data_IF_375383087810
#
_entry.id   IF_375383087810
#
_cell.length_a   1.000
_cell.length_b   1.000
_cell.length_c   1.000
_cell.angle_alpha   90.00
_cell.angle_beta   90.00
_cell.angle_gamma   90.00
#
_symmetry.space_group_name_H-M   'P 1'
#
loop_
_entity.id
_entity.type
_entity.pdbx_description
1 polymer ?
#
# COMPACT_ATOMS: atom_id res chain seq x y z
N UNK A 1 -7.72 17.20 5.15
CA UNK A 1 -7.50 17.15 3.22
C UNK A 1 -8.59 17.51 2.41
N UNK A 2 -8.21 18.06 1.71
CA UNK A 2 -8.84 19.07 0.22
C UNK A 2 -9.00 18.19 -1.32
N UNK A 3 -10.14 17.41 -1.12
CA UNK A 3 -9.97 16.72 -2.41
C UNK A 3 -9.81 17.64 -3.78
N UNK A 4 -10.71 18.66 -3.79
CA UNK A 4 -10.35 19.57 -4.58
C UNK A 4 -9.44 20.52 -5.04
N UNK A 5 -8.26 20.70 -3.80
CA UNK A 5 -7.29 21.05 -4.51
C UNK A 5 -6.01 20.01 -4.41
N UNK A 6 -6.24 18.95 -4.21
CA UNK A 6 -5.56 17.78 -4.95
C UNK A 6 -5.76 17.25 -6.19
N UNK A 7 -7.57 17.57 -6.78
CA UNK A 7 -7.46 17.45 -8.20
C UNK A 7 -6.87 18.40 -9.01
N UNK A 8 -6.91 19.49 -8.43
CA UNK A 8 -6.56 20.68 -9.02
C UNK A 8 -5.15 20.43 -9.38
N UNK A 9 -4.34 20.19 -8.48
CA UNK A 9 -2.77 20.10 -8.34
C UNK A 9 -2.50 18.53 -9.71
N UNK A 10 -3.50 17.75 -9.41
CA UNK A 10 -2.75 16.66 -10.43
C UNK A 10 -3.40 17.19 -11.68
N UNK A 11 -4.00 17.66 -11.61
CA UNK A 11 -4.68 18.37 -13.29
C UNK A 11 -3.41 19.06 -13.73
N UNK A 12 -2.85 20.00 -13.07
CA UNK A 12 -1.80 20.99 -13.30
C UNK A 12 -0.55 20.12 -13.81
N UNK A 13 -0.36 18.86 -13.42
CA UNK A 13 0.80 17.95 -13.85
C UNK A 13 0.49 16.93 -14.91
N UNK A 14 -0.45 17.22 -15.77
CA UNK A 14 -1.01 16.61 -16.80
C UNK A 14 0.00 16.49 -18.06
N UNK A 15 0.77 17.23 -18.14
CA UNK A 15 2.02 16.79 -19.16
C UNK A 15 3.34 16.85 -18.12
N UNK A 16 4.44 17.07 -19.13
CA UNK A 16 5.60 17.08 -18.61
C UNK A 16 6.41 18.57 -17.80
N UNK A 17 5.56 19.71 -18.73
CA UNK A 17 5.94 21.07 -18.06
C UNK A 17 4.93 21.03 -16.85
N UNK A 18 3.70 20.53 -17.06
CA UNK A 18 2.66 20.63 -15.66
C UNK A 18 3.65 20.01 -14.20
N UNK A 19 4.49 18.61 -14.54
CA UNK A 19 5.11 17.52 -13.66
C UNK A 19 6.67 18.42 -12.80
N UNK A 20 7.20 19.06 -13.84
CA UNK A 20 8.11 19.87 -13.53
C UNK A 20 8.00 21.32 -12.75
N UNK A 21 7.25 21.92 -13.20
CA UNK A 21 6.37 23.29 -12.72
C UNK A 21 5.74 22.62 -11.14
N UNK A 22 5.12 21.45 -11.02
CA UNK A 22 4.45 21.12 -9.46
C UNK A 22 5.65 20.48 -8.87
N UNK A 23 6.66 19.92 -8.95
CA UNK A 23 7.97 19.86 -8.90
C UNK A 23 8.75 21.00 -8.27
N UNK A 24 8.74 21.96 -8.63
CA UNK A 24 9.12 23.42 -8.27
C UNK A 24 8.70 23.46 -7.29
N UNK A 25 7.50 23.87 -7.60
CA UNK A 25 6.73 24.42 -6.10
C UNK A 25 6.34 23.79 -5.40
N UNK A 26 7.08 22.32 -5.02
CA UNK A 26 7.51 21.61 -3.56
C UNK A 26 8.90 21.78 -3.40
N UNK A 27 10.00 21.85 -4.40
CA UNK A 27 10.73 22.32 -3.87
C UNK A 27 11.10 23.52 -3.08
N UNK A 28 10.22 24.61 -3.46
CA UNK A 28 10.08 26.26 -3.04
C UNK A 28 9.38 25.69 -1.23
N UNK A 29 8.64 24.96 -1.07
CA UNK A 29 7.63 25.18 -0.18
C UNK A 29 8.05 23.52 0.90
N UNK A 30 8.71 22.45 0.79
CA UNK A 30 9.38 22.01 1.13
C UNK A 30 10.49 20.85 0.32
N UNK A 31 11.80 21.58 0.57
CA UNK A 31 12.98 21.04 -0.37
C UNK A 31 13.32 19.67 0.75
N UNK A 32 13.21 19.31 2.01
CA UNK A 32 13.60 18.00 2.11
C UNK A 32 13.08 17.05 1.84
N UNK A 33 11.18 17.40 1.80
CA UNK A 33 10.30 16.15 1.03
C UNK A 33 10.72 16.13 -0.72
N UNK A 34 10.90 17.27 -1.28
CA UNK A 34 11.02 17.12 -2.53
C UNK A 34 12.56 16.15 -2.71
N UNK A 35 13.43 16.23 -2.05
CA UNK A 35 14.90 15.54 -1.77
C UNK A 35 14.14 14.04 -1.63
N UNK A 36 13.40 13.58 -0.82
CA UNK A 36 12.93 12.17 -1.47
C UNK A 36 12.18 11.39 -1.97
N UNK A 37 11.75 12.70 -3.17
CA UNK A 37 10.57 12.38 -4.42
C UNK A 37 11.03 12.19 -5.49
N UNK A 38 10.48 12.09 -6.76
CA UNK A 38 10.76 11.36 -7.86
C UNK A 38 10.00 12.46 -8.25
N UNK A 39 9.81 13.45 -9.21
CA UNK A 39 9.45 14.79 -10.19
C UNK A 39 8.34 13.90 -11.20
N UNK A 40 8.26 12.49 -11.20
CA UNK A 40 7.22 12.29 -12.00
C UNK A 40 6.11 11.10 -11.12
N UNK A 41 6.39 11.30 -9.75
CA UNK A 41 5.65 10.76 -8.97
C UNK A 41 4.61 11.80 -8.27
N UNK A 42 3.64 11.99 -9.20
CA UNK A 42 2.41 13.24 -8.90
C UNK A 42 1.82 12.85 -8.03
N UNK A 43 1.59 11.79 -7.76
CA UNK A 43 0.51 11.53 -6.18
C UNK A 43 1.08 11.96 -4.84
N UNK A 44 2.57 11.83 -4.74
CA UNK A 44 3.18 12.37 -3.89
C UNK A 44 3.52 13.69 -3.71
N UNK A 45 4.16 14.34 -4.70
CA UNK A 45 4.27 15.55 -5.03
C UNK A 45 3.12 16.28 -4.36
N UNK A 46 1.65 16.05 -5.09
CA UNK A 46 0.35 16.59 -5.03
C UNK A 46 0.12 16.52 -3.52
N UNK A 47 0.31 15.41 -2.81
CA UNK A 47 -0.02 15.35 -0.99
C UNK A 47 1.03 15.84 -0.40
N UNK A 48 2.06 16.04 -0.48
CA UNK A 48 3.23 17.06 0.11
C UNK A 48 2.93 18.40 0.28
N UNK A 49 2.43 18.87 -1.51
CA UNK A 49 2.33 20.18 -1.24
C UNK A 49 0.96 20.53 -0.60
N UNK A 50 0.07 19.89 -0.62
CA UNK A 50 -1.30 19.73 -0.61
C UNK A 50 -1.62 19.95 0.97
N UNK A 51 -0.41 19.67 2.13
CA UNK A 51 -0.06 19.71 3.17
C UNK A 51 0.12 20.62 3.70
N UNK A 52 1.55 21.51 2.75
CA UNK A 52 2.05 22.60 2.83
C UNK A 52 1.32 23.93 2.51
N UNK A 53 0.23 23.77 1.65
CA UNK A 53 -0.78 24.65 1.43
C UNK A 53 -1.88 24.55 2.10
N UNK A 54 -2.64 23.61 3.22
CA UNK A 54 -3.34 23.52 4.14
C UNK A 54 -2.69 23.97 5.53
N UNK A 55 -1.43 23.50 6.13
CA UNK A 55 -1.19 23.64 7.44
C UNK A 55 -0.17 24.75 7.26
N UNK A 56 -0.06 25.52 6.09
CA UNK A 56 1.16 26.55 6.09
C UNK A 56 2.66 25.89 6.71
N UNK A 57 3.12 24.59 6.89
CA UNK A 57 4.11 23.98 7.24
C UNK A 57 4.76 22.50 6.57
N UNK A 58 5.74 22.55 6.11
CA UNK A 58 6.32 21.89 5.49
C UNK A 58 6.06 20.58 6.13
N UNK A 59 5.65 19.32 5.05
CA UNK A 59 5.44 18.18 5.46
C UNK A 59 6.19 17.27 5.60
N UNK A 60 7.90 17.77 5.41
CA UNK A 60 8.62 17.08 6.60
C UNK A 60 9.22 17.32 7.71
N UNK A 61 8.65 18.78 7.97
CA UNK A 61 8.97 19.02 9.78
C UNK A 61 7.84 18.30 10.18
N UNK A 62 6.39 18.03 9.74
CA UNK A 62 5.34 17.19 10.42
C UNK A 62 5.62 15.92 10.55
N UNK A 63 6.75 14.93 9.57
CA UNK A 63 7.14 14.01 10.19
C UNK A 63 8.38 13.19 11.02
N UNK A 64 9.26 14.37 10.86
CA UNK A 64 10.34 14.57 12.08
C UNK A 64 9.86 15.75 13.07
N UNK A 65 8.36 16.04 13.65
CA UNK A 65 8.45 16.21 14.92
C UNK A 65 8.76 15.21 16.03
N UNK A 66 9.98 15.29 17.26
CA UNK A 66 10.49 14.48 17.94
C UNK A 66 9.25 14.04 18.95
N UNK A 67 8.43 13.03 18.40
CA UNK A 67 7.16 13.10 19.33
C UNK A 67 7.42 11.49 20.18
N UNK A 68 7.49 12.31 21.76
CA UNK A 68 7.79 11.12 22.53
C UNK A 68 7.16 9.82 22.29
N UNK A 69 7.83 8.27 21.42
CA UNK A 69 6.91 7.70 21.02
C UNK A 69 5.98 6.99 22.78
N UNK A 70 5.08 7.05 22.73
CA UNK A 70 4.50 6.41 24.47
C UNK A 70 4.49 5.16 24.23
N UNK A 71 4.90 4.23 23.38
CA UNK A 71 5.09 2.85 23.61
C UNK A 71 5.87 2.27 22.87
N UNK A 72 6.55 1.25 23.84
CA UNK A 72 7.04 -0.16 23.57
C UNK A 72 6.64 -0.51 22.39
N UNK A 73 7.01 -1.28 21.40
CA UNK A 73 6.77 -2.01 20.66
C UNK A 73 7.54 -3.23 20.28
N UNK A 74 7.20 -4.23 20.11
CA UNK A 74 7.92 -5.79 19.69
C UNK A 74 7.26 -5.84 17.87
N UNK A 75 8.03 -5.87 16.78
CA UNK A 75 7.32 -6.07 15.64
C UNK A 75 8.05 -7.18 15.17
N UNK A 76 7.24 -8.36 14.86
CA UNK A 76 7.13 -9.96 14.71
C UNK A 76 6.95 -9.54 12.52
N UNK A 77 7.59 -10.31 12.08
CA UNK A 77 7.47 -10.61 10.77
C UNK A 77 7.29 -11.97 10.48
N UNK A 78 5.77 -12.00 9.49
CA UNK A 78 5.78 -13.56 8.97
C UNK A 78 6.74 -13.82 8.17
N UNK A 79 7.23 -14.44 7.78
CA UNK A 79 8.14 -14.58 6.16
C UNK A 79 7.76 -16.38 5.68
N UNK A 80 7.75 -16.70 4.37
CA UNK A 80 7.91 -17.64 3.57
C UNK A 80 9.01 -17.76 2.37
N UNK A 81 9.86 -18.73 2.08
CA UNK A 81 10.29 -19.01 1.37
C UNK A 81 9.64 -18.95 -0.30
N UNK A 82 10.14 -17.74 -0.92
CA UNK A 82 9.15 -17.22 -1.94
C UNK A 82 8.54 -17.74 -2.68
N UNK A 83 9.17 -18.23 -3.37
CA UNK A 83 8.49 -19.49 -3.75
C UNK A 83 6.98 -20.23 -3.14
N UNK A 84 7.59 -20.86 -2.02
CA UNK A 84 6.14 -21.00 -1.27
C UNK A 84 5.17 -19.81 -0.84
N UNK A 85 5.78 -18.62 -1.12
CA UNK A 85 4.67 -17.61 -0.70
C UNK A 85 3.84 -17.11 -1.88
N UNK A 86 4.41 -17.59 -3.35
CA UNK A 86 4.11 -17.60 -4.65
C UNK A 86 2.99 -18.23 -4.66
N UNK A 87 2.96 -19.51 -4.74
CA UNK A 87 2.48 -20.70 -4.71
C UNK A 87 0.81 -20.24 -3.65
N UNK A 88 1.82 -20.31 -2.45
CA UNK A 88 0.20 -19.92 -1.41
C UNK A 88 -1.03 -18.35 -1.86
N UNK A 89 -0.20 -17.48 -2.71
CA UNK A 89 -0.95 -16.30 -2.75
C UNK A 89 -1.71 -16.63 -4.41
N UNK A 90 -1.25 -17.43 -5.25
CA UNK A 90 -2.10 -17.87 -6.36
C UNK A 90 -3.20 -18.58 -6.24
N UNK A 91 -3.09 -19.67 -4.99
CA UNK A 91 -4.15 -20.63 -4.28
C UNK A 91 -4.71 -20.01 -3.72
N UNK A 92 -5.03 -18.48 -2.74
CA UNK A 92 -5.37 -17.82 -2.21
C UNK A 92 -6.64 -16.95 -3.28
N UNK A 93 -5.67 -16.81 -4.32
CA UNK A 93 -6.73 -15.90 -6.06
C UNK A 93 -7.78 -16.93 -6.68
N UNK A 94 -7.40 -18.62 -7.04
CA UNK A 94 -7.86 -19.35 -7.10
C UNK A 94 -9.65 -19.60 -6.30
N UNK A 95 -8.93 -19.54 -4.84
CA UNK A 95 -10.05 -19.70 -3.65
C UNK A 95 -10.81 -18.50 -3.67
N UNK A 96 -10.77 -17.41 -4.12
CA UNK A 96 -11.62 -16.11 -3.88
C UNK A 96 -12.23 -16.23 -5.19
N UNK A 97 -11.79 -16.44 -6.19
CA UNK A 97 -12.87 -16.60 -7.38
C UNK A 97 -13.64 -18.15 -7.16
N UNK A 98 -13.69 -19.20 -6.33
CA UNK A 98 -14.15 -20.00 -6.26
C UNK A 98 -15.63 -19.79 -5.19
N UNK A 99 -15.02 -19.10 -4.68
CA UNK A 99 -15.84 -18.35 -3.40
C UNK A 99 -17.03 -17.63 -3.88
N UNK A 100 -16.87 -16.87 -4.92
CA UNK A 100 -17.56 -15.91 -5.63
C UNK A 100 -17.53 -14.32 -5.69
N UNK A 101 -16.26 -13.87 -5.08
CA UNK A 101 -16.25 -12.72 -5.80
C UNK A 101 -15.91 -12.07 -6.48
N UNK A 102 -16.32 -13.18 -8.23
CA UNK A 102 -17.29 -12.01 -9.47
C UNK A 102 -18.46 -11.61 -8.71
N UNK A 103 -19.73 -12.31 -7.97
CA UNK A 103 -20.88 -12.35 -7.42
C UNK A 103 -20.65 -10.82 -6.53
N UNK A 104 -19.68 -10.91 -5.68
CA UNK A 104 -19.81 -9.87 -4.97
C UNK A 104 -19.12 -8.52 -5.32
N UNK A 105 -18.24 -8.35 -6.63
CA UNK A 105 -17.96 -7.29 -7.20
C UNK A 105 -19.34 -6.58 -8.07
N UNK A 106 -19.83 -7.84 -9.06
CA UNK A 106 -21.01 -7.03 -9.91
C UNK A 106 -22.05 -6.63 -8.89
N UNK A 107 -22.65 -7.32 -7.59
CA UNK A 107 -23.57 -6.07 -6.74
C UNK A 107 -23.14 -5.50 -6.32
N UNK A 108 -21.91 -4.89 -6.14
CA UNK A 108 -21.53 -3.41 -5.74
C UNK A 108 -21.54 -2.49 -6.71
N UNK A 109 -21.04 -3.28 -8.44
CA UNK A 109 -21.80 -2.15 -9.62
C UNK A 109 -23.08 -1.77 -9.79
N UNK A 110 -23.89 -3.43 -9.27
CA UNK A 110 -25.28 -3.25 -9.73
C UNK A 110 -25.97 -2.01 -8.06
N UNK A 111 -24.85 -1.86 -7.28
CA UNK A 111 -25.42 -1.06 -6.00
C UNK A 111 -25.32 0.43 -6.86
N UNK A 112 -24.58 0.53 -7.69
CA UNK A 112 -24.28 2.02 -8.14
C UNK A 112 -22.44 2.45 -7.50
N UNK A 113 -21.87 1.34 -6.91
CA UNK A 113 -20.09 1.87 -6.72
C UNK A 113 -19.70 2.12 -7.63
N UNK A 114 -19.16 3.12 -8.15
CA UNK A 114 -18.21 3.62 -8.94
C UNK A 114 -17.22 2.81 -9.32
N UNK A 115 -16.48 2.22 -10.83
CA UNK A 115 -15.64 1.29 -10.92
C UNK A 115 -14.10 2.16 -10.66
N UNK A 116 -13.85 3.38 -10.58
CA UNK A 116 -13.07 4.28 -10.35
C UNK A 116 -13.05 4.30 -8.51
N UNK A 117 -13.91 4.26 -7.77
CA UNK A 117 -13.83 4.27 -6.42
C UNK A 117 -12.45 3.71 -5.65
N UNK A 118 -12.59 4.16 -4.98
CA UNK A 118 -10.99 3.99 -3.65
C UNK A 118 -11.17 2.49 -3.70
N UNK A 119 -12.23 1.77 -3.36
CA UNK A 119 -12.29 0.66 -2.81
C UNK A 119 -11.78 -0.60 -3.80
N UNK A 120 -12.52 0.02 -5.28
CA UNK A 120 -12.44 -0.88 -6.32
C UNK A 120 -11.43 -1.05 -7.24
N UNK A 121 -10.52 -0.19 -6.37
CA UNK A 121 -9.19 0.15 -7.47
C UNK A 121 -8.36 -1.65 -6.38
N UNK A 122 -9.00 -1.52 -5.64
CA UNK A 122 -8.06 -3.03 -4.87
C UNK A 122 -7.50 -4.03 -5.71
N UNK A 123 -7.13 -5.30 -5.68
CA UNK A 123 -6.12 -6.57 -6.57
C UNK A 123 -7.90 -7.56 -5.96
N UNK A 124 -8.05 -7.44 -7.52
CA UNK A 124 -8.90 -8.57 -7.49
C UNK A 124 -10.65 -7.73 -8.04
N UNK A 125 -10.62 -6.75 -7.57
CA UNK A 125 -11.75 -6.02 -7.81
C UNK A 125 -11.81 -5.44 -9.09
N UNK A 126 -10.61 -4.38 -9.53
CA UNK A 126 -10.11 -3.63 -10.70
C UNK A 126 -9.63 -4.55 -11.65
N UNK A 127 -9.47 -5.90 -11.29
CA UNK A 127 -9.28 -7.46 -12.91
C UNK A 127 -10.71 -7.77 -13.06
N UNK A 128 -11.37 -7.62 -12.53
CA UNK A 128 -12.91 -8.29 -12.35
C UNK A 128 -14.31 -7.14 -13.21
N UNK A 129 -13.55 -6.14 -12.71
CA UNK A 129 -14.62 -4.76 -13.33
C UNK A 129 -14.73 -4.93 -14.81
N UNK A 130 -13.67 -4.96 -15.79
CA UNK A 130 -13.43 -5.41 -17.49
C UNK A 130 -14.63 -7.30 -18.15
N UNK A 131 -14.37 -7.82 -16.87
CA UNK A 131 -14.82 -9.03 -16.95
C UNK A 131 -16.72 -8.45 -17.12
N UNK A 132 -16.89 -7.71 -15.81
CA UNK A 132 -18.70 -7.59 -15.45
C UNK A 132 -19.21 -6.50 -16.67
N UNK A 133 -18.29 -5.62 -16.81
CA UNK A 133 -18.65 -4.60 -17.82
C UNK A 133 -18.60 -4.51 -19.28
N UNK A 134 -17.60 -5.16 -19.80
CA UNK A 134 -17.30 -5.70 -21.11
C UNK A 134 -17.29 -6.99 -21.40
N UNK A 135 -17.32 -8.11 -20.90
CA UNK A 135 -17.08 -9.54 -21.13
C UNK A 135 -15.78 -9.84 -21.31
N UNK A 136 -14.44 -9.33 -20.61
CA UNK A 136 -13.45 -9.87 -20.62
C UNK A 136 -13.41 -11.27 -19.90
N UNK A 137 -12.30 -11.93 -21.07
CA UNK A 137 -12.30 -13.77 -20.32
C UNK A 137 -12.12 -13.54 -19.02
N UNK A 138 -12.45 -14.13 -18.15
CA UNK A 138 -12.32 -14.61 -16.47
C UNK A 138 -11.48 -14.85 -16.31
N UNK A 139 -10.39 -16.25 -16.99
CA UNK A 139 -8.81 -16.45 -17.32
C UNK A 139 -7.77 -16.19 -17.47
N UNK A 140 -8.42 -14.80 -18.58
CA UNK A 140 -7.05 -13.29 -18.04
C UNK A 140 -7.68 -12.17 -16.69
N UNK A 141 -8.47 -12.31 -16.00
CA UNK A 141 -8.43 -11.76 -15.05
C UNK A 141 -7.93 -12.16 -14.15
N UNK A 142 -8.14 -13.58 -13.44
CA UNK A 142 -7.28 -14.43 -12.83
C UNK A 142 -6.21 -14.03 -12.85
N UNK A 143 -5.42 -14.38 -14.33
CA UNK A 143 -3.90 -14.83 -14.32
C UNK A 143 -3.50 -13.04 -14.22
N UNK A 144 -4.42 -11.85 -14.54
CA UNK A 144 -3.94 -11.16 -13.90
C UNK A 144 -3.98 -10.55 -12.10
N UNK A 145 -4.88 -10.84 -11.76
CA UNK A 145 -4.79 -11.19 -10.34
C UNK A 145 -3.85 -11.52 -9.98
N UNK A 146 -3.06 -12.90 -9.82
CA UNK A 146 -2.24 -13.70 -9.49
C UNK A 146 -1.09 -12.82 -10.18
N UNK A 147 -0.63 -12.61 -10.86
CA UNK A 147 1.06 -11.73 -11.39
C UNK A 147 0.54 -10.48 -10.09
N UNK A 148 -0.33 -9.47 -10.26
CA UNK A 148 -0.46 -8.46 -9.36
C UNK A 148 -0.21 -8.68 -7.74
N UNK A 149 -0.99 -9.75 -7.61
CA UNK A 149 -1.03 -10.41 -5.80
C UNK A 149 0.65 -10.36 -5.72
N UNK A 150 1.57 -11.30 -6.51
CA UNK A 150 2.87 -11.53 -6.66
C UNK A 150 3.81 -10.28 -6.40
N UNK A 151 3.26 -9.50 -7.14
CA UNK A 151 3.86 -8.25 -7.13
C UNK A 151 4.00 -7.07 -6.05
N UNK A 152 2.96 -7.11 -5.33
CA UNK A 152 2.32 -6.41 -4.22
C UNK A 152 3.08 -7.55 -3.21
N UNK A 153 2.71 -8.52 -3.05
CA UNK A 153 3.78 -9.75 -2.22
C UNK A 153 5.53 -9.17 -2.08
N UNK A 154 5.87 -9.01 -3.42
CA UNK A 154 7.46 -8.57 -3.84
C UNK A 154 7.71 -7.02 -3.28
N UNK A 155 6.62 -6.12 -3.26
CA UNK A 155 6.72 -4.46 -2.76
C UNK A 155 6.85 -4.85 -1.11
N UNK A 156 5.86 -5.14 -0.60
CA UNK A 156 5.36 -5.77 0.76
C UNK A 156 7.13 -6.03 1.22
N UNK A 157 7.50 -7.28 1.24
CA UNK A 157 8.65 -7.75 1.29
C UNK A 157 10.04 -6.35 1.49
N UNK A 158 9.79 -5.84 0.31
CA UNK A 158 10.83 -5.02 -0.15
C UNK A 158 10.77 -3.80 1.29
N UNK A 159 9.82 -3.34 1.38
CA UNK A 159 9.40 -2.31 2.31
C UNK A 159 9.74 -2.95 3.66
N UNK A 160 8.85 -3.93 3.80
CA UNK A 160 9.25 -3.83 5.76
C UNK A 160 10.91 -4.77 6.08
N UNK A 161 11.31 -5.43 4.84
CA UNK A 161 12.86 -5.87 5.02
C UNK A 161 14.14 -4.31 5.19
N UNK A 162 12.99 -3.22 4.96
CA UNK A 162 13.69 -1.91 5.16
C UNK A 162 13.92 -1.43 6.89
N UNK A 163 12.73 -2.29 7.72
CA UNK A 163 12.42 -1.94 8.44
C UNK A 163 13.39 -2.89 10.10
N UNK A 164 14.57 -2.86 10.46
CA UNK A 164 15.52 -3.49 11.57
C UNK A 164 14.98 -3.71 12.41
N UNK A 165 13.86 -3.28 12.83
CA UNK A 165 13.25 -3.95 14.27
C UNK A 165 12.73 -5.04 13.83
N UNK A 166 12.36 -5.29 13.02
CA UNK A 166 11.25 -6.66 12.43
C UNK A 166 12.53 -7.67 13.02
N UNK A 167 11.79 -8.71 13.43
CA UNK A 167 11.97 -10.27 14.16
C UNK A 167 11.30 -11.10 13.04
N UNK A 168 12.51 -11.93 11.80
CA UNK A 168 11.47 -12.42 10.96
C UNK A 168 11.10 -13.58 11.71
N UNK A 169 10.02 -14.18 11.18
CA UNK A 169 9.52 -15.80 11.68
C UNK A 169 9.40 -16.76 10.45
N UNK A 170 10.33 -17.72 10.22
CA UNK A 170 9.73 -18.63 9.31
C UNK A 170 8.76 -19.69 9.37
N UNK A 171 7.55 -19.21 8.45
CA UNK A 171 6.12 -19.88 9.24
C UNK A 171 6.15 -20.81 8.65
N UNK A 172 7.56 -21.88 7.56
CA UNK A 172 7.53 -23.28 6.79
C UNK A 172 7.90 -24.04 8.50
N UNK A 173 8.52 -23.05 9.59
CA UNK A 173 9.07 -24.00 10.79
C UNK A 173 7.72 -24.58 11.53
N UNK A 174 7.65 -25.85 12.79
CA UNK A 174 6.69 -25.66 13.64
C UNK A 174 6.86 -25.05 14.13
N UNK A 175 7.99 -24.24 14.82
CA UNK A 175 7.95 -23.88 16.22
C UNK A 175 7.79 -22.61 16.24
N UNK A 176 7.56 -22.01 14.60
CA UNK A 176 7.54 -20.45 14.39
C UNK A 176 6.40 -19.76 15.52
N UNK A 177 5.48 -20.38 15.68
CA UNK A 177 4.33 -19.81 16.76
C UNK A 177 4.82 -20.11 17.95
N UNK A 178 5.83 -20.80 18.40
CA UNK A 178 5.96 -20.85 20.24
C UNK A 178 7.25 -19.93 19.74
N UNK A 179 7.86 -19.94 18.98
CA UNK A 179 9.16 -18.66 18.88
C UNK A 179 8.88 -16.99 18.97
N UNK A 180 7.48 -17.16 17.96
CA UNK A 180 6.73 -15.94 18.68
C UNK A 180 6.18 -15.80 19.79
N UNK A 181 5.46 -17.02 20.53
CA UNK A 181 5.15 -16.04 21.96
C UNK A 181 5.89 -16.19 22.90
N UNK A 182 7.69 -16.71 22.49
CA UNK A 182 8.52 -16.34 23.53
C UNK A 182 9.15 -14.94 23.10
N UNK A 183 9.40 -14.86 22.25
CA UNK A 183 9.47 -13.11 21.93
C UNK A 183 8.79 -12.41 22.72
N UNK A 184 7.41 -12.43 22.37
CA UNK A 184 6.09 -11.83 23.27
C UNK A 184 6.22 -11.43 24.65
N UNK A 185 6.83 -12.74 24.95
CA UNK A 185 6.55 -12.98 26.71
C UNK A 185 8.10 -12.62 27.17
N UNK A 186 9.26 -12.89 26.58
CA UNK A 186 10.74 -11.29 26.87
C UNK A 186 10.46 -10.27 27.10
N UNK A 187 9.79 -9.47 26.04
CA UNK A 187 9.64 -8.27 25.74
C UNK A 187 8.42 -7.55 26.41
N UNK A 188 7.52 -8.56 27.00
CA UNK A 188 6.41 -8.15 28.16
C UNK A 188 7.57 -7.94 29.44
N UNK A 189 7.92 -8.97 29.81
CA UNK A 189 8.62 -9.16 31.23
C UNK A 189 9.72 -7.64 31.00
N UNK A 190 10.21 -7.42 30.56
CA UNK A 190 10.95 -6.02 30.17
C UNK A 190 10.31 -5.12 30.16
N UNK A 191 9.42 -4.78 29.65
CA UNK A 191 8.64 -3.94 30.06
C UNK A 191 7.96 -3.37 31.17
N UNK A 192 7.75 -4.68 32.07
CA UNK A 192 6.99 -4.32 33.23
C UNK A 192 8.02 -4.42 34.54
N UNK A 193 9.58 -4.38 34.39
CA UNK A 193 10.56 -4.71 35.01
C UNK A 193 10.82 -2.95 34.92
#
# INVERSE_FOLDING_TARGET
SDPALRQSLKASAADEAGRRALYARLLEADPEAAAKLHPNDVARVSRALEVCLLTGKPMSAQENAPGERPFRFCMLGATLERAALYRRAERRVDGMIARGLPAEVEALLTQGVPPEAQAMQGIGYKELVPVLLRGAPLAEAVTLMKRNTRRYAKRQWTWFNAEKRIQWLDMAEENSITQALRIGEAFWKETMA
#
